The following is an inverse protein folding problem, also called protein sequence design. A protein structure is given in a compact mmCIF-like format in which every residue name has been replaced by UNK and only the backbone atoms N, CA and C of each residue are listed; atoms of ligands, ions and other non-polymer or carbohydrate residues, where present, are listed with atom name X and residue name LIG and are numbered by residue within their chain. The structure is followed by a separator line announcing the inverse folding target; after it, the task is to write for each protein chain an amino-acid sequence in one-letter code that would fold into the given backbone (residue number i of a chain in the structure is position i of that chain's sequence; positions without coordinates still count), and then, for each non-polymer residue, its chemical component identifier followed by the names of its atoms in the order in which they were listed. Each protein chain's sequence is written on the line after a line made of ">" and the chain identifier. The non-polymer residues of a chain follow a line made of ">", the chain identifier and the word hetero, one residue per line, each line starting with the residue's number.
data_IF_816569065117
#
_entry.id   IF_816569065117
#
_cell.length_a   1.000
_cell.length_b   1.000
_cell.length_c   1.000
_cell.angle_alpha   90.00
_cell.angle_beta   90.00
_cell.angle_gamma   90.00
#
_symmetry.space_group_name_H-M   'P 1'
#
loop_
_entity.id
_entity.type
_entity.pdbx_description
1 polymer ?
#
# COMPACT_ATOMS: atom_id res chain seq x y z
N UNK A 1 101.15 -6.38 -52.70
CA UNK A 1 101.68 -7.45 -53.71
C UNK A 1 100.03 -8.58 -53.97
N UNK A 2 100.46 -9.19 -54.74
CA UNK A 2 98.90 -9.16 -55.89
C UNK A 2 98.19 -10.46 -55.29
N UNK A 3 97.32 -11.06 -56.35
CA UNK A 3 96.46 -12.70 -55.98
C UNK A 3 95.63 -12.64 -54.91
N UNK A 4 94.27 -12.53 -55.34
CA UNK A 4 93.20 -12.95 -56.43
C UNK A 4 93.56 -14.44 -56.25
N UNK A 5 92.47 -15.44 -56.08
CA UNK A 5 91.85 -16.22 -56.81
C UNK A 5 90.56 -16.83 -55.93
N UNK A 6 89.69 -17.37 -55.61
CA UNK A 6 88.48 -17.77 -57.05
C UNK A 6 88.14 -19.36 -56.44
N UNK A 7 86.94 -19.76 -56.80
CA UNK A 7 86.10 -20.85 -56.67
C UNK A 7 85.63 -21.35 -55.33
N UNK A 8 84.74 -22.03 -55.18
CA UNK A 8 83.61 -22.58 -56.03
C UNK A 8 82.57 -23.81 -55.05
N UNK A 9 81.39 -23.04 -55.39
CA UNK A 9 80.51 -24.06 -56.00
C UNK A 9 80.14 -25.67 -55.41
N UNK A 10 79.15 -25.79 -55.53
CA UNK A 10 78.44 -27.16 -55.35
C UNK A 10 77.65 -27.61 -54.27
N UNK A 11 76.10 -27.30 -53.74
CA UNK A 11 75.09 -28.36 -54.01
C UNK A 11 75.34 -29.71 -53.72
N UNK A 12 74.48 -29.95 -52.76
CA UNK A 12 73.65 -31.53 -52.96
C UNK A 12 72.74 -31.26 -51.53
N UNK A 13 71.95 -31.73 -51.22
CA UNK A 13 70.31 -32.61 -51.78
C UNK A 13 70.21 -33.20 -50.67
N UNK A 14 68.95 -33.87 -50.22
CA UNK A 14 68.59 -34.94 -49.21
C UNK A 14 68.98 -35.20 -48.18
N UNK A 15 68.49 -35.54 -46.59
CA UNK A 15 67.21 -35.79 -46.97
C UNK A 15 66.49 -36.23 -45.61
N UNK A 16 65.36 -36.27 -45.15
CA UNK A 16 64.14 -36.82 -44.63
C UNK A 16 64.61 -37.40 -43.17
N UNK A 17 63.78 -37.11 -41.87
CA UNK A 17 63.80 -38.06 -40.62
C UNK A 17 63.60 -37.38 -39.58
N UNK A 18 62.66 -36.01 -38.91
CA UNK A 18 61.53 -37.05 -38.12
C UNK A 18 62.12 -37.28 -36.48
N UNK A 19 62.16 -36.01 -35.74
CA UNK A 19 61.12 -36.18 -34.52
C UNK A 19 61.40 -35.23 -33.31
N UNK A 20 60.33 -35.16 -32.94
CA UNK A 20 60.06 -33.61 -32.28
C UNK A 20 60.33 -34.21 -31.05
N UNK A 21 61.07 -33.45 -30.33
CA UNK A 21 61.74 -33.26 -28.86
C UNK A 21 61.45 -31.36 -28.36
N UNK A 22 60.30 -30.99 -28.30
CA UNK A 22 60.46 -29.34 -27.70
C UNK A 22 61.20 -29.38 -26.82
N UNK A 23 62.05 -28.66 -26.41
CA UNK A 23 63.01 -28.09 -25.44
C UNK A 23 62.50 -27.26 -24.71
N UNK A 24 63.14 -27.63 -23.04
CA UNK A 24 62.59 -26.91 -21.96
C UNK A 24 63.23 -24.80 -22.45
N UNK A 25 62.15 -23.52 -22.00
CA UNK A 25 62.52 -22.69 -21.35
C UNK A 25 62.53 -21.92 -20.43
N UNK A 26 62.86 -21.34 -19.95
CA UNK A 26 63.27 -20.91 -18.43
C UNK A 26 62.16 -19.35 -18.44
N UNK A 27 62.10 -18.70 -17.24
CA UNK A 27 61.17 -17.47 -17.06
C UNK A 27 61.49 -15.99 -17.83
N UNK A 28 61.05 -15.25 -18.51
CA UNK A 28 61.27 -13.97 -18.20
C UNK A 28 59.89 -13.18 -17.23
N UNK A 29 60.66 -12.31 -16.75
CA UNK A 29 59.90 -11.46 -15.60
C UNK A 29 58.91 -10.43 -16.81
N UNK A 30 58.29 -10.26 -16.72
CA UNK A 30 57.16 -8.77 -16.77
C UNK A 30 56.43 -8.07 -15.94
N UNK A 31 57.19 -6.37 -15.89
CA UNK A 31 56.67 -5.63 -14.49
C UNK A 31 55.26 -5.58 -15.22
N UNK A 32 54.37 -5.60 -13.95
CA UNK A 32 52.99 -4.84 -13.93
C UNK A 32 52.55 -3.66 -14.40
N UNK A 33 51.49 -3.49 -15.04
CA UNK A 33 50.75 -2.36 -14.53
C UNK A 33 49.52 -1.80 -14.00
N UNK A 34 49.07 -1.33 -13.47
CA UNK A 34 48.02 -1.28 -12.41
C UNK A 34 46.69 -0.94 -13.19
N UNK A 35 45.77 -2.11 -13.60
CA UNK A 35 44.40 -2.00 -13.62
C UNK A 35 43.95 -1.55 -13.11
N UNK A 36 43.44 -0.33 -13.21
CA UNK A 36 42.24 0.08 -11.85
C UNK A 36 40.80 -0.29 -12.08
N UNK A 37 40.58 -1.42 -11.22
CA UNK A 37 39.18 -2.05 -11.09
C UNK A 37 38.09 -1.23 -10.84
N UNK A 38 37.52 -0.82 -11.56
CA UNK A 38 35.91 -0.33 -11.25
C UNK A 38 35.25 -1.45 -10.49
N UNK A 39 35.32 -1.39 -9.08
CA UNK A 39 34.15 -2.01 -8.14
C UNK A 39 32.90 -1.83 -8.44
N UNK A 40 32.44 -1.88 -9.61
CA UNK A 40 30.95 -1.86 -9.45
C UNK A 40 30.48 -2.41 -8.79
N UNK A 41 29.61 -2.16 -7.79
CA UNK A 41 28.71 -2.46 -6.28
C UNK A 41 27.88 -2.79 -7.07
N UNK A 42 27.84 -4.37 -6.88
CA UNK A 42 26.51 -4.86 -7.37
C UNK A 42 25.53 -4.22 -6.25
N UNK A 43 24.64 -3.76 -7.25
CA UNK A 43 23.47 -2.99 -6.87
C UNK A 43 22.64 -4.00 -6.12
N UNK A 44 22.56 -3.82 -4.98
CA UNK A 44 21.59 -4.98 -3.93
C UNK A 44 20.18 -5.14 -4.64
N UNK A 45 20.49 -6.34 -5.31
CA UNK A 45 18.62 -6.88 -5.86
C UNK A 45 17.73 -6.53 -4.96
N UNK A 46 17.02 -5.75 -5.50
CA UNK A 46 15.38 -5.17 -4.61
C UNK A 46 14.94 -6.88 -5.27
N UNK A 47 14.54 -7.47 -4.02
CA UNK A 47 13.42 -8.42 -4.10
C UNK A 47 12.42 -8.12 -3.99
N UNK A 48 11.92 -7.69 -5.20
CA UNK A 48 10.51 -7.30 -5.54
C UNK A 48 9.63 -8.85 -5.20
N UNK A 49 9.27 -8.62 -4.04
CA UNK A 49 8.46 -9.24 -3.19
C UNK A 49 7.18 -8.85 -3.93
N UNK A 50 6.56 -8.72 -5.50
CA UNK A 50 5.65 -8.23 -5.91
C UNK A 50 4.29 -8.66 -5.17
N UNK A 51 3.74 -8.11 -4.36
CA UNK A 51 2.57 -8.27 -4.16
C UNK A 51 2.55 -7.28 -4.85
N UNK A 52 1.28 -6.90 -6.07
CA UNK A 52 0.71 -6.55 -7.13
C UNK A 52 -0.05 -5.19 -6.50
N UNK A 53 0.04 -4.54 -5.49
CA UNK A 53 -0.21 -3.49 -4.94
C UNK A 53 -0.30 -2.32 -6.13
N UNK A 54 -1.49 -2.37 -6.63
CA UNK A 54 -1.14 -1.67 -7.94
C UNK A 54 -0.61 0.20 -8.11
N UNK A 55 0.21 0.52 -8.85
CA UNK A 55 1.44 1.76 -8.99
C UNK A 55 0.50 2.88 -8.23
N UNK A 56 -1.22 2.53 -8.36
CA UNK A 56 -1.99 3.96 -8.57
C UNK A 56 -2.39 4.04 -6.56
N UNK A 57 -2.29 2.64 -6.23
CA UNK A 57 -2.38 2.66 -4.59
C UNK A 57 -1.46 2.89 -3.80
N UNK A 58 0.01 2.88 -4.32
CA UNK A 58 0.90 3.49 -4.09
C UNK A 58 1.21 5.30 -3.90
N UNK A 59 0.96 5.55 -4.99
CA UNK A 59 0.92 6.91 -5.35
C UNK A 59 -0.14 7.71 -4.53
N UNK A 60 -1.21 7.21 -4.13
CA UNK A 60 -2.30 7.51 -3.67
C UNK A 60 -1.95 7.71 -2.06
N UNK A 61 -1.56 6.69 -1.34
CA UNK A 61 -1.15 6.39 -0.52
C UNK A 61 0.04 7.65 0.28
N UNK A 62 1.05 7.99 -0.88
CA UNK A 62 2.04 9.23 0.08
C UNK A 62 1.24 10.52 -0.65
N UNK A 63 0.92 10.76 -1.52
CA UNK A 63 -0.28 11.74 -1.89
C UNK A 63 -1.21 12.10 -0.48
N UNK A 64 -1.94 11.12 0.09
CA UNK A 64 -2.44 11.19 1.31
C UNK A 64 -1.62 11.62 2.44
N UNK A 65 -0.95 10.84 3.00
CA UNK A 65 0.68 11.07 3.60
C UNK A 65 1.01 12.86 3.28
N UNK A 66 1.25 13.23 2.54
CA UNK A 66 2.18 14.43 2.09
C UNK A 66 1.21 15.49 2.40
N UNK A 67 0.01 15.02 2.28
CA UNK A 67 -1.22 16.01 2.64
C UNK A 67 -1.62 16.29 4.08
N UNK A 68 -1.30 15.34 5.04
CA UNK A 68 -1.81 15.23 6.12
C UNK A 68 -0.62 14.98 7.37
N UNK A 69 0.65 14.92 6.71
CA UNK A 69 1.61 15.12 7.38
C UNK A 69 2.27 16.37 7.79
N UNK A 70 1.58 17.35 7.30
CA UNK A 70 1.74 18.99 7.80
C UNK A 70 1.51 19.17 8.99
N UNK A 71 -0.08 18.69 9.23
CA UNK A 71 -1.19 18.58 10.11
C UNK A 71 -0.73 18.39 11.48
N UNK A 72 -0.29 16.49 11.00
CA UNK A 72 0.26 15.58 12.34
C UNK A 72 1.30 16.77 12.92
N UNK A 73 2.48 16.95 11.85
CA UNK A 73 3.78 17.86 12.46
C UNK A 73 2.89 18.96 13.51
N UNK A 74 2.30 19.81 13.29
CA UNK A 74 1.59 20.67 13.52
C UNK A 74 1.10 20.51 15.31
N UNK A 75 -0.09 19.15 15.13
CA UNK A 75 -0.52 18.73 16.52
C UNK A 75 0.17 18.03 17.21
N UNK A 76 1.75 17.81 17.10
CA UNK A 76 2.93 17.60 17.66
C UNK A 76 3.21 18.49 18.33
N UNK A 77 3.46 19.56 17.87
CA UNK A 77 3.71 20.90 18.57
C UNK A 77 2.95 21.43 19.99
N UNK A 78 2.04 20.65 19.68
CA UNK A 78 0.60 20.68 20.67
C UNK A 78 0.59 20.26 22.11
N UNK A 79 1.60 19.10 22.42
CA UNK A 79 1.97 17.96 23.27
C UNK A 79 0.34 17.42 24.13
N UNK A 80 0.48 17.03 23.26
CA UNK A 80 -1.12 16.35 23.64
C UNK A 80 -0.95 14.84 24.07
N UNK A 81 -1.98 14.83 25.63
CA UNK A 81 -1.53 13.37 26.23
C UNK A 81 -1.76 12.35 25.45
N UNK A 82 -1.01 11.19 25.12
CA UNK A 82 -0.92 10.21 24.66
C UNK A 82 -2.29 9.59 24.70
N UNK A 83 -2.83 9.19 25.87
CA UNK A 83 -3.95 8.49 26.13
C UNK A 83 -5.53 9.46 25.09
N UNK A 84 -5.09 10.35 24.55
CA UNK A 84 -5.78 11.27 23.50
C UNK A 84 -5.53 10.81 22.39
N UNK A 85 -4.77 11.11 21.90
CA UNK A 85 -3.70 10.57 20.42
C UNK A 85 -4.05 9.39 20.50
N UNK A 86 -3.73 8.49 20.71
CA UNK A 86 -4.27 6.97 20.77
C UNK A 86 -5.66 6.55 21.23
N UNK A 87 -6.01 7.12 21.78
CA UNK A 87 -7.65 5.69 22.01
C UNK A 87 -8.56 7.13 21.48
N UNK A 88 -8.41 8.54 21.05
CA UNK A 88 -9.78 9.60 20.70
C UNK A 88 -10.17 9.02 19.44
N UNK A 89 -9.10 8.19 18.17
CA UNK A 89 -10.06 7.86 17.46
C UNK A 89 -10.63 6.72 17.42
N UNK A 90 -10.35 5.53 17.99
CA UNK A 90 -11.29 4.39 18.18
C UNK A 90 -12.33 5.11 19.45
N UNK A 91 -12.15 5.60 20.37
CA UNK A 91 -13.31 6.18 21.31
C UNK A 91 -14.79 6.93 20.45
N UNK A 92 -14.15 8.07 19.82
CA UNK A 92 -15.21 8.40 18.76
C UNK A 92 -15.64 7.75 17.88
N UNK A 93 -14.70 6.96 16.86
CA UNK A 93 -15.71 6.34 16.49
C UNK A 93 -16.32 4.88 16.31
N UNK A 94 -16.22 4.58 17.86
CA UNK A 94 -17.17 3.22 18.27
C UNK A 94 -18.73 4.29 18.78
N UNK A 95 -18.49 5.55 19.51
CA UNK A 95 -19.71 5.70 19.40
C UNK A 95 -20.96 6.27 18.13
N UNK A 96 -19.73 6.81 17.12
CA UNK A 96 -20.56 7.10 16.05
C UNK A 96 -21.32 5.81 14.87
N UNK A 97 -20.83 4.46 15.28
CA UNK A 97 -21.22 3.54 14.61
C UNK A 97 -22.22 2.82 15.31
N UNK A 98 -22.38 3.02 16.57
CA UNK A 98 -23.17 2.64 17.50
C UNK A 98 -24.39 3.74 17.42
N UNK A 99 -24.65 4.89 17.59
CA UNK A 99 -25.04 5.47 17.98
C UNK A 99 -25.94 5.85 16.18
N UNK A 100 -25.03 6.12 14.96
CA UNK A 100 -25.74 6.16 13.81
C UNK A 100 -25.66 5.22 12.84
N UNK A 101 -24.66 4.10 12.95
CA UNK A 101 -24.61 3.04 12.03
C UNK A 101 -25.78 1.93 13.18
N UNK A 102 -25.70 1.71 14.11
CA UNK A 102 -26.73 0.70 15.08
C UNK A 102 -27.59 1.24 14.92
N UNK A 103 -28.13 2.30 15.57
CA UNK A 103 -29.26 2.92 15.42
C UNK A 103 -30.08 3.40 14.12
N UNK A 104 -29.39 4.48 13.09
CA UNK A 104 -29.73 4.78 12.58
C UNK A 104 -29.74 3.94 11.07
N UNK A 105 -28.66 2.78 11.02
CA UNK A 105 -29.03 1.71 9.51
C UNK A 105 -29.84 0.65 10.15
N UNK A 106 -29.09 -0.12 11.26
CA UNK A 106 -29.89 -1.29 11.85
C UNK A 106 -31.30 -1.00 12.32
N UNK A 107 -31.40 -0.03 13.10
CA UNK A 107 -32.55 -0.14 13.68
C UNK A 107 -33.61 0.94 12.61
N UNK A 108 -33.92 1.85 12.26
CA UNK A 108 -34.21 3.02 11.70
C UNK A 108 -34.56 2.59 9.96
N UNK A 109 -33.23 1.88 9.48
CA UNK A 109 -33.40 1.87 7.67
C UNK A 109 -33.92 -0.10 7.99
N UNK A 110 -34.65 -0.65 8.86
CA UNK A 110 -35.03 -2.00 8.66
C UNK A 110 -36.44 -1.63 9.69
N UNK A 111 -36.44 -0.71 10.30
CA UNK A 111 -37.78 -0.49 10.24
C UNK A 111 -38.83 -0.11 8.95
N UNK A 112 -38.31 0.85 8.05
CA UNK A 112 -39.18 1.45 7.17
C UNK A 112 -39.21 0.28 6.40
N UNK A 113 -39.01 -0.91 6.53
CA UNK A 113 -38.92 -2.31 4.93
C UNK A 113 -39.91 -2.86 6.12
N UNK A 114 -39.46 -3.47 7.56
CA UNK A 114 -40.39 -4.47 8.24
C UNK A 114 -41.46 -3.16 8.99
N UNK A 115 -41.77 -2.63 9.41
CA UNK A 115 -42.81 -1.89 10.55
C UNK A 115 -43.94 -1.81 9.74
N UNK A 116 -45.25 -2.36 10.32
CA UNK A 116 -46.45 -1.60 9.74
C UNK A 116 -46.69 -0.57 10.39
N UNK A 117 -46.43 -0.08 11.13
CA UNK A 117 -46.97 1.37 11.97
C UNK A 117 -46.41 2.47 11.21
N UNK A 118 -47.62 2.92 10.92
CA UNK A 118 -47.16 4.43 9.88
C UNK A 118 -46.16 5.42 10.47
N UNK A 119 -46.45 5.89 11.72
CA UNK A 119 -45.79 6.82 12.76
C UNK A 119 -44.20 6.41 13.04
N UNK A 120 -44.19 4.74 13.03
CA UNK A 120 -42.45 4.49 13.38
C UNK A 120 -42.18 4.51 11.96
N UNK A 121 -42.69 4.37 11.19
CA UNK A 121 -42.05 3.99 9.71
C UNK A 121 -41.98 5.85 9.18
N UNK A 122 -42.34 7.05 9.71
CA UNK A 122 -42.06 8.10 9.19
C UNK A 122 -41.50 8.61 9.94
N UNK A 123 -41.05 8.57 10.99
CA UNK A 123 -40.03 8.80 11.58
C UNK A 123 -38.86 8.10 11.40
N UNK A 124 -39.13 6.85 10.90
CA UNK A 124 -37.58 6.10 10.89
C UNK A 124 -37.30 6.99 9.22
N UNK A 125 -38.20 7.23 8.40
CA UNK A 125 -37.56 7.87 6.71
C UNK A 125 -36.70 9.09 7.11
N UNK A 126 -37.38 9.96 8.32
CA UNK A 126 -36.95 10.98 8.22
C UNK A 126 -35.84 10.76 8.66
N UNK A 127 -35.18 10.10 10.37
CA UNK A 127 -34.24 9.89 10.68
C UNK A 127 -33.13 9.00 10.11
N UNK A 128 -33.45 7.94 9.38
CA UNK A 128 -32.56 7.50 8.67
C UNK A 128 -31.39 8.42 8.28
N UNK A 129 -32.53 8.76 6.63
CA UNK A 129 -30.89 9.68 6.15
C UNK A 129 -30.13 10.71 7.00
N UNK A 130 -30.89 11.34 7.96
CA UNK A 130 -30.14 12.09 8.55
C UNK A 130 -28.46 11.39 9.72
N UNK A 131 -28.80 10.25 9.63
CA UNK A 131 -28.08 9.68 10.67
C UNK A 131 -27.20 8.75 9.71
N UNK A 132 -27.72 8.65 8.62
CA UNK A 132 -26.29 7.99 7.80
C UNK A 132 -25.67 9.07 7.14
N UNK A 133 -26.12 10.41 6.73
CA UNK A 133 -25.31 11.25 6.34
C UNK A 133 -24.32 11.84 7.47
N UNK A 134 -24.62 11.68 8.41
CA UNK A 134 -24.02 12.13 9.70
C UNK A 134 -22.41 11.14 9.76
N UNK A 135 -23.67 9.76 9.74
CA UNK A 135 -22.35 8.50 9.63
C UNK A 135 -20.99 8.85 9.07
N UNK A 136 -21.52 9.26 7.54
CA UNK A 136 -20.46 9.01 6.92
C UNK A 136 -19.47 10.44 6.60
N UNK A 137 -20.09 11.53 7.14
CA UNK A 137 -19.36 12.85 7.42
C UNK A 137 -18.30 11.96 8.64
N UNK A 138 -18.67 11.55 9.81
CA UNK A 138 -17.86 11.75 10.73
C UNK A 138 -16.91 10.48 10.15
N UNK A 139 -17.57 9.51 9.84
CA UNK A 139 -16.31 8.25 9.31
C UNK A 139 -15.05 8.88 8.70
N UNK A 140 -15.94 9.79 7.44
CA UNK A 140 -14.69 10.47 6.83
C UNK A 140 -13.65 11.51 7.49
N UNK A 141 -13.94 12.26 8.73
CA UNK A 141 -13.04 12.97 9.71
C UNK A 141 -12.23 11.60 10.55
N UNK A 142 -13.54 10.93 10.97
CA UNK A 142 -12.22 9.55 11.36
C UNK A 142 -11.37 9.32 10.66
N UNK A 143 -11.51 8.57 9.65
CA UNK A 143 -10.09 8.29 8.63
C UNK A 143 -8.91 8.87 8.50
N UNK A 144 -9.56 10.59 8.52
CA UNK A 144 -8.30 11.45 9.03
C UNK A 144 -7.93 11.68 10.20
N UNK A 145 -8.70 11.57 11.32
CA UNK A 145 -8.16 11.63 12.51
C UNK A 145 -7.26 10.79 12.91
N UNK A 146 -7.51 9.35 12.37
CA UNK A 146 -6.64 8.22 12.73
C UNK A 146 -5.09 7.99 11.89
N UNK A 147 -5.42 8.02 10.74
CA UNK A 147 -4.06 8.73 9.92
C UNK A 147 -3.65 9.47 10.68
N UNK A 148 -4.07 10.40 11.48
CA UNK A 148 -3.62 11.62 12.33
C UNK A 148 -2.10 11.26 13.32
N UNK A 149 -3.39 10.24 13.81
CA UNK A 149 -3.29 9.86 15.41
C UNK A 149 -1.75 8.54 14.85
N UNK A 150 -1.55 7.87 13.68
CA UNK A 150 -0.54 7.61 13.46
C UNK A 150 0.44 7.94 13.21
N UNK A 151 0.86 9.49 12.94
CA UNK A 151 1.39 10.11 12.12
C UNK A 151 2.23 10.73 13.12
N UNK A 152 1.07 11.23 14.20
CA UNK A 152 1.91 11.48 15.47
C UNK A 152 2.92 10.97 16.26
N UNK A 153 2.73 9.28 16.13
CA UNK A 153 3.02 8.32 16.70
C UNK A 153 4.52 7.87 15.53
N UNK A 154 4.53 8.77 14.67
CA UNK A 154 5.85 8.12 13.14
C UNK A 154 5.66 6.91 13.12
N UNK A 155 4.25 6.54 12.95
CA UNK A 155 3.88 5.02 12.23
C UNK A 155 3.59 4.91 10.72
N UNK A 156 3.90 4.40 10.01
CA UNK A 156 3.16 3.99 8.39
C UNK A 156 2.09 3.66 8.73
N UNK A 157 1.29 4.85 8.18
CA UNK A 157 -0.67 5.23 7.71
C UNK A 157 -1.21 3.51 6.53
N UNK A 158 -0.17 3.27 5.23
CA UNK A 158 -1.10 1.91 4.90
C UNK A 158 -0.38 0.72 5.05
N UNK A 159 0.32 0.57 6.36
CA UNK A 159 0.42 -1.26 6.39
C UNK A 159 -0.14 -1.67 7.31
N UNK A 160 -1.47 -1.20 7.89
CA UNK A 160 -2.16 -1.27 8.86
C UNK A 160 -3.28 -2.08 7.94
N UNK A 161 -3.99 -2.93 7.90
CA UNK A 161 -5.04 -3.88 8.02
C UNK A 161 -6.57 -3.28 8.17
N UNK A 162 -6.34 -2.32 9.34
CA UNK A 162 -7.20 -1.67 10.00
C UNK A 162 -7.16 0.03 9.06
N UNK A 163 -6.59 0.19 8.34
CA UNK A 163 -6.53 1.60 7.45
C UNK A 163 -7.20 1.00 6.31
N UNK A 164 -6.80 0.16 5.68
CA UNK A 164 -6.85 -0.48 4.63
C UNK A 164 -8.30 -0.93 4.00
N UNK A 165 -9.19 -1.53 5.63
CA UNK A 165 -11.13 -1.79 5.80
C UNK A 165 -11.55 -0.83 5.99
N UNK A 166 -10.54 0.52 6.46
CA UNK A 166 -11.86 1.37 7.15
C UNK A 166 -11.48 2.45 5.13
N UNK A 167 -10.92 2.95 4.68
CA UNK A 167 -10.78 3.54 3.55
C UNK A 167 -11.63 2.44 2.12
N UNK A 168 -11.40 1.36 2.15
CA UNK A 168 -12.19 0.44 1.78
C UNK A 168 -14.47 0.17 2.06
N UNK A 169 -14.08 0.95 3.39
CA UNK A 169 -15.47 0.75 3.95
C UNK A 169 -16.30 2.58 3.77
N UNK A 170 -15.14 3.06 3.58
CA UNK A 170 -15.52 4.29 3.28
C UNK A 170 -15.92 4.47 1.97
N UNK A 171 -15.43 3.91 1.39
CA UNK A 171 -15.77 4.05 -0.38
C UNK A 171 -16.95 3.50 -0.29
N UNK A 172 -17.22 2.28 0.01
CA UNK A 172 -18.45 1.39 -0.16
C UNK A 172 -19.44 2.46 0.35
N UNK A 173 -19.19 2.90 1.49
CA UNK A 173 -20.52 3.85 2.06
C UNK A 173 -20.50 5.19 0.86
N UNK A 174 -20.07 5.66 0.39
CA UNK A 174 -19.90 6.75 -0.90
C UNK A 174 -21.07 5.90 -1.65
N UNK A 175 -20.64 4.87 -1.98
CA UNK A 175 -21.15 4.13 -3.17
C UNK A 175 -23.05 3.98 -2.64
N UNK A 176 -23.24 3.54 -1.54
CA UNK A 176 -24.18 3.00 -0.70
C UNK A 176 -24.84 4.52 -0.36
N UNK A 177 -24.56 5.73 -0.34
CA UNK A 177 -25.08 6.99 0.13
C UNK A 177 -25.51 7.26 -1.62
N UNK A 178 -25.16 6.99 -3.05
CA UNK A 178 -25.80 7.08 -4.10
C UNK A 178 -27.11 6.31 -4.44
N UNK A 179 -27.01 4.96 -4.07
CA UNK A 179 -28.35 4.16 -3.99
C UNK A 179 -29.61 5.25 -4.35
N UNK A 180 -30.38 5.78 -3.16
CA UNK A 180 -31.55 6.52 -3.08
C UNK A 180 -31.87 6.88 -4.32
N UNK A 181 -30.90 7.86 -5.28
CA UNK A 181 -31.04 8.54 -6.47
C UNK A 181 -31.50 7.39 -7.58
N UNK A 182 -31.68 6.46 -7.44
CA UNK A 182 -31.84 5.33 -8.08
C UNK A 182 -33.49 4.89 -7.82
N UNK A 183 -33.91 5.12 -7.02
CA UNK A 183 -34.96 4.16 -6.02
C UNK A 183 -36.21 4.51 -6.73
N UNK A 184 -36.26 5.62 -7.60
CA UNK A 184 -37.45 5.86 -8.03
C UNK A 184 -37.59 5.63 -10.06
N UNK A 185 -36.07 5.27 -10.53
CA UNK A 185 -36.06 3.94 -11.69
C UNK A 185 -36.00 2.51 -11.25
N UNK A 186 -35.51 2.45 -10.57
CA UNK A 186 -34.99 0.66 -10.57
C UNK A 186 -36.24 0.27 -9.10
N UNK A 187 -36.80 1.31 -8.45
CA UNK A 187 -38.00 0.52 -7.72
C UNK A 187 -37.32 -0.72 -6.53
N UNK A 188 -37.93 -1.59 -6.81
CA UNK A 188 -37.52 -2.34 -5.50
C UNK A 188 -36.10 -2.61 -5.10
N UNK A 189 -35.72 -3.31 -6.56
CA UNK A 189 -34.06 -4.08 -6.56
C UNK A 189 -33.28 -3.10 -6.14
N UNK A 190 -33.53 -1.96 -6.47
CA UNK A 190 -32.36 -0.77 -6.03
C UNK A 190 -32.82 -0.35 -4.37
N UNK A 191 -33.51 -0.41 -4.14
CA UNK A 191 -34.02 -0.49 -2.65
C UNK A 191 -33.42 -1.72 -1.48
N UNK A 192 -33.77 -2.91 -2.28
CA UNK A 192 -33.19 -4.30 -1.70
C UNK A 192 -31.19 -4.01 -1.92
N UNK A 193 -30.73 -3.75 -3.12
CA UNK A 193 -29.34 -3.37 -2.90
C UNK A 193 -29.16 -2.50 -1.71
N UNK A 194 -29.57 -1.55 -1.78
CA UNK A 194 -29.22 -0.84 -0.56
C UNK A 194 -29.38 -1.26 0.87
N UNK A 195 -30.44 -2.01 1.58
CA UNK A 195 -30.43 -2.27 2.52
C UNK A 195 -29.35 -3.36 2.48
N UNK A 196 -29.42 -4.52 1.92
CA UNK A 196 -28.29 -5.50 2.25
C UNK A 196 -26.27 -5.10 1.51
N UNK A 197 -26.38 -4.30 1.01
CA UNK A 197 -25.26 -3.49 0.82
C UNK A 197 -24.62 -2.67 1.96
N UNK A 198 -25.44 -1.72 2.47
CA UNK A 198 -25.61 -0.93 3.87
C UNK A 198 -25.47 -2.31 4.89
N UNK A 199 -26.21 -3.15 5.00
CA UNK A 199 -26.26 -4.27 6.69
C UNK A 199 -24.65 -5.15 6.26
N UNK A 200 -24.29 -5.74 5.16
CA UNK A 200 -22.75 -5.62 4.85
C UNK A 200 -21.87 -4.80 4.94
N UNK A 201 -22.02 -3.36 4.88
CA UNK A 201 -21.02 -2.51 5.65
C UNK A 201 -20.78 -2.30 6.82
N UNK A 202 -21.74 -2.38 7.67
CA UNK A 202 -21.98 -2.38 8.91
C UNK A 202 -21.21 -3.36 9.30
N UNK A 203 -21.54 -4.83 9.26
CA UNK A 203 -20.93 -5.89 9.62
C UNK A 203 -18.98 -5.82 9.14
N UNK A 204 -18.66 -5.37 8.07
CA UNK A 204 -17.26 -4.46 7.61
C UNK A 204 -16.72 -3.76 8.98
N UNK A 205 -17.62 -3.10 9.41
CA UNK A 205 -17.00 -1.45 10.14
C UNK A 205 -16.91 -2.33 11.62
N UNK A 206 -17.74 -3.43 11.94
CA UNK A 206 -17.67 -4.16 13.04
C UNK A 206 -16.14 -4.95 13.14
N UNK A 207 -15.59 -5.46 11.44
CA UNK A 207 -14.52 -5.78 11.43
C UNK A 207 -13.60 -4.64 11.45
N UNK A 208 -13.30 -3.88 10.80
CA UNK A 208 -12.63 -2.67 11.02
C UNK A 208 -12.68 -2.72 12.51
N UNK A 209 -13.18 -1.85 13.35
CA UNK A 209 -13.03 -1.67 14.74
C UNK A 209 -12.44 -3.05 15.37
N UNK A 210 -12.73 -3.66 14.90
CA UNK A 210 -12.02 -5.15 16.15
C UNK A 210 -10.35 -5.08 15.41
N UNK A 211 -9.95 -4.78 14.03
CA UNK A 211 -8.85 -4.77 13.67
C UNK A 211 -8.21 -3.43 14.48
N UNK A 212 -8.62 -1.85 14.58
CA UNK A 212 -8.77 -1.23 15.12
C UNK A 212 -8.15 -1.19 16.58
N UNK A 213 -8.87 -2.16 17.14
CA UNK A 213 -8.63 -2.46 18.84
C UNK A 213 -7.18 -3.38 18.67
N UNK A 214 -7.07 -4.23 18.00
CA UNK A 214 -5.69 -5.00 17.97
C UNK A 214 -4.49 -4.22 17.67
N UNK A 215 -4.89 -2.86 16.46
CA UNK A 215 -3.47 -2.04 16.29
C UNK A 215 -3.56 -1.09 17.62
N UNK A 216 -4.44 -0.85 18.12
CA UNK A 216 -4.58 0.24 19.19
C UNK A 216 -3.32 -0.30 20.52
N UNK A 217 -3.82 -2.01 20.76
CA UNK A 217 -3.19 -2.71 21.78
C UNK A 217 -1.44 -3.38 21.16
N UNK A 218 -1.24 -3.24 20.31
CA UNK A 218 -0.04 -2.97 19.68
C UNK A 218 0.80 -2.05 19.39
N UNK A 219 0.24 -0.74 19.18
CA UNK A 219 1.31 -0.10 19.46
C UNK A 219 2.14 0.57 20.75
#
# INVERSE_FOLDING_TARGET
>A
MKQVNMQTRCRNVQSRISLRVSAVARPSKIVSKPSVSMNIRKTSELKLNSSAVPLFTVAAAEAIRELIQPQADYFKTLDLPEALVHWGHPGNMMVVLLAMGGYGALVKGWTIRTSTDEAAVAEAKDMHPKLAAGMFIFFALGAVGGMMSLLMQDKPIFESPHVLTGLGGLSLLAVQATLPAFFASQGKSARDVHAYLGTSILGLFVVHAGLGLQLGLSL
#
